data_IF_924596346770
#
_entry.id   IF_924596346770
#
_cell.length_a   1.000
_cell.length_b   1.000
_cell.length_c   1.000
_cell.angle_alpha   90.00
_cell.angle_beta   90.00
_cell.angle_gamma   90.00
#
_symmetry.space_group_name_H-M   'P 1'
#
loop_
_entity.id
_entity.type
_entity.pdbx_description
1 polymer ?
#
# COMPACT_ATOMS: atom_id res chain seq x y z
N UNK A 1 -0.63 42.56 2.00
CA UNK A 1 1.08 42.22 2.35
C UNK A 1 1.12 42.73 3.80
N UNK A 2 0.65 43.68 4.55
CA UNK A 2 0.87 44.29 5.98
C UNK A 2 0.82 43.35 6.67
N UNK A 3 -0.50 42.62 6.47
CA UNK A 3 -0.66 41.69 8.04
C UNK A 3 0.03 40.23 8.03
N UNK A 4 0.23 40.13 6.13
CA UNK A 4 0.89 38.75 6.30
C UNK A 4 2.73 38.71 6.13
N UNK A 5 3.04 39.64 6.45
CA UNK A 5 4.04 40.51 7.01
C UNK A 5 4.77 40.27 8.47
N UNK A 6 3.74 40.48 9.13
CA UNK A 6 3.70 40.56 10.56
C UNK A 6 3.31 38.90 10.93
N UNK A 7 2.96 37.82 9.74
CA UNK A 7 2.68 36.24 10.22
C UNK A 7 0.99 36.23 10.80
N UNK A 8 0.04 37.67 10.59
CA UNK A 8 -0.99 37.08 11.07
C UNK A 8 -1.67 36.66 9.95
N UNK A 9 -1.83 35.73 9.31
CA UNK A 9 -1.71 34.92 8.55
C UNK A 9 -3.76 34.85 8.38
N UNK A 10 -4.43 34.47 9.24
CA UNK A 10 -5.77 34.81 9.37
C UNK A 10 -6.10 35.43 8.63
N UNK A 11 -5.63 36.79 9.32
CA UNK A 11 -6.05 38.03 8.66
C UNK A 11 -5.68 38.97 7.36
N UNK A 12 -4.52 37.93 6.99
CA UNK A 12 -4.32 38.28 5.81
C UNK A 12 -4.91 37.73 4.81
N UNK A 13 -5.30 36.17 4.98
CA UNK A 13 -6.36 35.51 3.81
C UNK A 13 -7.48 36.34 3.62
N UNK A 14 -8.29 36.90 4.56
CA UNK A 14 -9.72 36.98 4.50
C UNK A 14 -9.28 38.51 3.50
N UNK A 15 -8.45 39.42 4.01
CA UNK A 15 -8.38 40.60 2.82
C UNK A 15 -7.92 40.44 1.88
N UNK A 16 -7.13 38.87 1.12
CA UNK A 16 -6.51 38.68 0.40
C UNK A 16 -8.22 38.13 -0.36
N UNK A 17 -8.58 37.64 -0.15
CA UNK A 17 -10.30 36.87 -0.56
C UNK A 17 -10.85 38.16 -0.66
N UNK A 18 -11.47 38.76 -0.22
CA UNK A 18 -12.32 40.13 0.06
C UNK A 18 -11.62 41.15 -1.83
N UNK A 19 -10.19 41.43 -1.63
CA UNK A 19 -10.05 42.08 -2.40
C UNK A 19 -9.76 41.51 -3.91
N UNK A 20 -9.25 40.04 -3.69
CA UNK A 20 -8.79 39.45 -5.20
C UNK A 20 -10.51 39.48 -6.22
N UNK A 21 -11.60 39.45 -6.41
CA UNK A 21 -12.88 40.36 -7.00
C UNK A 21 -12.39 41.11 -7.54
N UNK A 22 -11.60 42.40 -6.82
CA UNK A 22 -11.71 43.73 -7.23
C UNK A 22 -10.12 44.17 -8.23
N UNK A 23 -9.59 43.25 -8.32
CA UNK A 23 -8.37 43.08 -9.04
C UNK A 23 -8.32 42.19 -10.20
N UNK A 24 -9.30 41.82 -10.49
CA UNK A 24 -9.48 41.44 -11.94
C UNK A 24 -9.13 42.41 -13.25
N UNK A 25 -7.88 41.69 -13.95
CA UNK A 25 -7.16 42.38 -14.55
C UNK A 25 -6.11 43.49 -14.29
N UNK A 26 -5.79 43.54 -12.81
CA UNK A 26 -4.70 44.15 -12.37
C UNK A 26 -3.27 43.21 -12.40
N UNK A 27 -2.19 43.97 -12.26
CA UNK A 27 -1.27 42.90 -12.40
C UNK A 27 -0.67 42.56 -11.09
N UNK A 28 -1.63 43.32 -9.74
CA UNK A 28 -1.46 43.03 -8.65
C UNK A 28 -2.37 41.91 -8.63
N UNK A 29 -2.88 41.74 -9.10
CA UNK A 29 -4.00 39.72 -8.73
C UNK A 29 -3.21 38.90 -8.56
N UNK A 30 -2.07 38.69 -9.76
CA UNK A 30 -1.22 37.21 -9.67
C UNK A 30 -0.44 37.30 -8.19
N UNK A 31 0.13 38.14 -7.62
CA UNK A 31 0.71 38.65 -6.54
C UNK A 31 -0.04 38.21 -5.30
N UNK A 32 -1.42 38.88 -5.51
CA UNK A 32 -2.46 38.74 -4.10
C UNK A 32 -2.75 37.22 -4.30
N UNK A 33 -3.46 36.55 -5.01
CA UNK A 33 -3.52 34.78 -5.24
C UNK A 33 -2.69 34.31 -4.54
N UNK A 34 -1.23 34.50 -5.02
CA UNK A 34 0.33 33.46 -4.51
C UNK A 34 0.27 33.73 -3.26
N UNK A 35 0.16 34.88 -2.24
CA UNK A 35 0.24 34.97 -1.44
C UNK A 35 -0.91 34.67 -0.38
N UNK A 36 -2.44 34.98 -0.96
CA UNK A 36 -3.45 34.21 -0.58
C UNK A 36 -3.21 32.69 -0.20
N UNK A 37 -2.96 32.06 -1.15
CA UNK A 37 -2.57 30.13 -0.99
C UNK A 37 -1.79 30.01 -0.03
N UNK A 38 -0.05 31.44 0.37
CA UNK A 38 0.81 30.96 1.13
C UNK A 38 -0.19 31.12 2.46
N UNK A 39 -0.78 32.47 2.86
CA UNK A 39 -1.58 33.13 3.40
C UNK A 39 -2.27 31.62 4.74
N UNK A 40 -2.69 30.80 3.62
CA UNK A 40 -3.74 29.54 4.07
C UNK A 40 -2.63 28.04 3.96
N UNK A 41 -1.58 28.02 3.76
CA UNK A 41 -0.56 27.48 4.30
C UNK A 41 -0.35 27.38 5.26
N UNK A 42 0.39 28.38 6.01
CA UNK A 42 0.85 29.08 6.98
C UNK A 42 -0.14 28.67 7.80
N UNK A 43 -1.59 28.85 7.88
CA UNK A 43 -2.39 28.50 8.75
C UNK A 43 -2.81 27.14 9.13
N UNK A 44 -2.14 26.11 8.18
CA UNK A 44 -2.12 24.52 8.42
C UNK A 44 -3.90 24.10 7.60
N UNK A 45 -4.05 25.20 6.79
CA UNK A 45 -5.56 25.03 5.55
C UNK A 45 -5.22 24.43 4.54
N UNK A 46 -3.84 23.01 4.27
CA UNK A 46 -3.07 22.46 3.29
C UNK A 46 -4.53 22.46 2.08
N UNK A 47 -6.07 21.86 2.79
CA UNK A 47 -6.68 22.03 1.60
C UNK A 47 -6.83 23.02 0.54
N UNK A 48 -7.46 23.69 1.04
CA UNK A 48 -7.02 25.05 0.95
C UNK A 48 -6.19 26.03 0.09
N UNK A 49 -5.06 25.59 0.81
CA UNK A 49 -3.53 26.11 -0.22
C UNK A 49 -3.98 24.92 -1.16
N UNK A 50 -3.41 23.95 -1.29
CA UNK A 50 -3.65 23.04 -2.72
C UNK A 50 -4.39 23.38 -3.64
N UNK A 51 -6.06 23.69 -3.21
CA UNK A 51 -6.63 24.36 -4.13
C UNK A 51 -6.18 25.55 -4.83
N UNK A 52 -5.63 26.77 -4.18
CA UNK A 52 -5.25 27.76 -4.18
C UNK A 52 -4.38 28.12 -5.25
N UNK A 53 -3.39 26.71 -4.87
CA UNK A 53 -1.77 26.96 -5.52
C UNK A 53 -2.27 26.32 -6.86
N UNK A 54 -3.17 25.69 -7.43
CA UNK A 54 -3.42 24.96 -8.34
C UNK A 54 -4.39 25.78 -9.15
N UNK A 55 -5.24 26.48 -8.52
CA UNK A 55 -6.09 27.90 -9.45
C UNK A 55 -5.07 28.66 -10.04
N UNK A 56 -4.06 28.51 -9.37
CA UNK A 56 -2.97 29.50 -9.78
C UNK A 56 -2.00 29.58 -10.73
N UNK A 57 -1.52 28.20 -10.79
CA UNK A 57 -0.98 27.55 -11.98
C UNK A 57 -1.57 27.37 -13.12
N UNK A 58 -3.04 26.92 -12.90
CA UNK A 58 -3.83 27.21 -14.13
C UNK A 58 -4.15 28.47 -15.10
N UNK A 59 -3.94 29.70 -13.96
CA UNK A 59 -4.40 30.88 -14.53
C UNK A 59 -3.04 31.21 -14.96
N UNK A 60 -2.07 31.30 -14.17
CA UNK A 60 -0.86 31.99 -14.67
C UNK A 60 0.57 31.53 -14.77
N UNK A 61 -0.02 30.58 -15.62
CA UNK A 61 0.97 29.14 -15.91
C UNK A 61 2.84 29.78 -16.43
N UNK A 62 2.38 31.21 -17.46
CA UNK A 62 3.80 31.55 -17.57
C UNK A 62 4.45 32.77 -16.48
N UNK A 63 3.76 32.72 -15.35
CA UNK A 63 3.87 33.68 -14.38
C UNK A 63 5.46 33.37 -13.51
N UNK A 64 6.67 34.50 -12.80
CA UNK A 64 7.72 33.37 -12.42
C UNK A 64 7.24 33.05 -11.16
N UNK A 65 6.23 33.00 -10.28
CA UNK A 65 5.59 31.99 -9.56
C UNK A 65 5.11 30.90 -9.69
N UNK A 66 5.12 30.47 -11.34
CA UNK A 66 4.40 29.35 -11.63
C UNK A 66 4.84 27.74 -11.06
N UNK A 67 6.10 27.64 -11.20
CA UNK A 67 6.73 26.58 -10.74
C UNK A 67 6.61 26.55 -9.15
N UNK A 68 7.33 27.28 -8.49
CA UNK A 68 6.56 27.35 -6.93
C UNK A 68 5.46 27.28 -6.81
N UNK A 69 4.20 27.46 -7.31
CA UNK A 69 3.03 27.23 -7.04
C UNK A 69 2.28 25.83 -7.21
N UNK A 70 3.28 25.04 -8.38
CA UNK A 70 2.92 23.68 -8.99
C UNK A 70 3.67 23.44 -8.12
N UNK A 71 4.86 24.05 -7.38
CA UNK A 71 5.42 22.63 -5.98
C UNK A 71 4.53 22.67 -4.56
N UNK A 72 4.25 24.03 -4.57
CA UNK A 72 3.52 24.55 -3.20
C UNK A 72 1.89 23.71 -2.78
N UNK A 73 1.46 23.44 -4.48
CA UNK A 73 0.54 22.65 -4.75
C UNK A 73 0.51 21.24 -3.88
N UNK A 74 1.64 20.35 -4.65
CA UNK A 74 1.59 19.15 -4.39
C UNK A 74 2.76 18.90 -2.80
N UNK A 75 2.87 19.67 -2.67
CA UNK A 75 3.50 20.06 -1.46
C UNK A 75 2.56 20.10 0.04
N UNK A 76 1.27 21.03 -0.08
CA UNK A 76 0.06 21.02 0.77
C UNK A 76 -0.27 19.83 0.45
N UNK A 77 -0.59 19.21 -0.98
CA UNK A 77 -1.39 17.86 -0.42
C UNK A 77 -0.58 17.27 0.59
N UNK A 78 1.15 16.98 -0.07
CA UNK A 78 1.59 16.31 0.87
C UNK A 78 1.61 16.62 2.36
N UNK A 79 1.19 17.58 2.73
CA UNK A 79 0.99 18.17 4.25
C UNK A 79 -0.50 17.75 4.87
N UNK A 80 -1.32 17.49 4.23
CA UNK A 80 -2.69 16.85 4.61
C UNK A 80 -3.20 15.63 4.46
N UNK A 81 -1.13 14.46 3.88
CA UNK A 81 -2.15 13.23 4.06
C UNK A 81 -1.72 12.96 5.67
N UNK A 82 -2.55 12.11 5.72
CA UNK A 82 -2.83 10.83 6.96
C UNK A 82 -2.07 10.68 7.05
N UNK A 83 -1.44 10.23 8.82
CA UNK A 83 -0.94 8.60 9.03
C UNK A 83 -1.14 7.91 8.61
N UNK A 84 -0.02 6.45 8.47
CA UNK A 84 -0.51 5.46 7.62
C UNK A 84 -1.47 4.20 8.06
N UNK A 85 -2.02 4.50 9.63
CA UNK A 85 -3.36 3.59 9.79
C UNK A 85 -4.57 4.14 9.75
N UNK A 86 -4.60 4.93 8.57
CA UNK A 86 -5.43 5.73 8.48
C UNK A 86 -6.01 5.67 7.06
N UNK A 87 -7.27 6.06 6.07
CA UNK A 87 -7.38 5.92 4.73
C UNK A 87 -6.03 6.75 4.09
N UNK A 88 -6.25 6.12 2.80
CA UNK A 88 -4.96 6.55 2.28
C UNK A 88 -5.00 7.15 0.77
N UNK A 89 -6.58 7.17 0.63
CA UNK A 89 -6.56 7.91 -0.58
C UNK A 89 -6.24 9.56 -0.95
N UNK A 90 -6.20 10.27 0.00
CA UNK A 90 -5.34 11.85 0.00
C UNK A 90 -3.81 11.18 -0.41
N UNK A 91 -3.35 10.47 0.49
CA UNK A 91 -1.74 9.97 -0.04
C UNK A 91 -1.59 9.65 -1.56
N UNK A 92 -2.53 8.81 -2.07
CA UNK A 92 -2.18 8.37 -3.18
C UNK A 92 -2.32 9.68 -4.09
N UNK A 93 -3.58 10.42 -4.38
CA UNK A 93 -3.52 11.40 -4.92
C UNK A 93 -2.16 12.53 -4.67
N UNK A 94 -1.44 12.79 -3.58
CA UNK A 94 -0.30 13.45 -3.48
C UNK A 94 0.96 12.68 -3.97
N UNK A 95 1.23 11.73 -3.74
CA UNK A 95 2.34 10.71 -4.62
C UNK A 95 2.05 10.85 -6.30
N UNK A 96 0.42 10.92 -7.19
CA UNK A 96 0.62 11.84 -8.19
C UNK A 96 1.14 13.14 -8.64
N UNK A 97 0.54 13.95 -7.71
CA UNK A 97 0.92 15.18 -7.33
C UNK A 97 2.59 15.66 -7.51
N UNK A 98 3.31 15.29 -6.28
CA UNK A 98 4.64 14.68 -6.61
C UNK A 98 5.22 14.17 -7.97
N UNK A 99 5.04 13.15 -8.26
CA UNK A 99 5.67 12.59 -9.53
C UNK A 99 5.41 13.38 -10.52
N UNK A 100 4.19 14.06 -10.97
CA UNK A 100 4.12 15.23 -12.19
C UNK A 100 4.56 16.35 -11.65
N UNK A 101 4.87 16.75 -10.43
CA UNK A 101 5.99 17.87 -10.54
C UNK A 101 7.28 17.40 -10.86
N UNK A 102 7.87 16.67 -10.47
CA UNK A 102 9.21 15.82 -11.17
C UNK A 102 9.38 15.73 -12.25
N UNK A 103 8.20 15.25 -13.24
CA UNK A 103 8.24 14.96 -14.36
C UNK A 103 8.36 16.41 -15.26
N UNK A 104 7.55 16.86 -14.97
CA UNK A 104 6.94 18.57 -15.64
C UNK A 104 8.28 19.21 -15.18
N UNK A 105 9.06 19.70 -14.21
CA UNK A 105 10.43 20.46 -13.53
C UNK A 105 11.53 19.80 -13.22
N UNK A 106 12.06 18.33 -13.94
CA UNK A 106 13.14 17.57 -13.58
C UNK A 106 14.24 18.10 -13.00
N UNK A 107 14.85 19.47 -13.60
CA UNK A 107 15.68 20.67 -13.10
C UNK A 107 15.63 21.80 -12.09
N UNK A 108 14.20 21.56 -11.67
CA UNK A 108 13.78 22.35 -9.94
C UNK A 108 14.60 22.04 -8.84
N UNK A 109 14.99 23.19 -8.01
CA UNK A 109 15.40 23.15 -6.78
C UNK A 109 14.23 22.56 -5.93
N UNK A 110 13.26 22.07 -6.04
CA UNK A 110 12.22 21.78 -5.29
C UNK A 110 12.42 20.13 -5.37
N UNK A 111 12.77 19.47 -6.84
CA UNK A 111 12.35 18.48 -7.32
C UNK A 111 13.16 17.00 -6.21
N UNK A 112 14.61 17.32 -5.49
CA UNK A 112 14.78 16.86 -4.26
C UNK A 112 14.13 16.86 -3.19
N UNK A 113 13.31 17.49 -3.05
CA UNK A 113 12.25 17.68 -1.81
C UNK A 113 11.24 17.04 -2.33
N UNK A 114 10.39 17.34 -3.16
CA UNK A 114 9.49 16.23 -3.79
C UNK A 114 10.01 14.61 -3.64
N UNK A 115 11.11 14.38 -4.21
CA UNK A 115 11.44 12.63 -4.30
C UNK A 115 11.44 12.19 -2.70
N UNK A 116 11.84 13.21 -1.81
CA UNK A 116 11.78 12.84 -0.60
C UNK A 116 10.82 12.48 0.09
N UNK A 117 9.99 13.69 -0.61
CA UNK A 117 8.14 13.69 0.24
C UNK A 117 7.61 12.17 -0.77
N UNK A 118 7.91 12.20 -1.92
CA UNK A 118 7.56 10.72 -2.47
C UNK A 118 7.82 9.73 -2.10
N UNK A 119 9.25 9.40 -1.57
CA UNK A 119 9.36 8.15 -0.78
C UNK A 119 9.14 8.34 0.85
N UNK A 120 8.63 9.46 1.21
CA UNK A 120 7.91 8.71 2.82
C UNK A 120 6.68 8.36 2.42
N UNK A 121 5.58 9.06 1.71
CA UNK A 121 4.31 8.66 1.15
C UNK A 121 4.62 7.67 0.86
N UNK A 122 4.97 6.67 0.06
CA UNK A 122 5.57 5.50 -0.41
C UNK A 122 5.90 4.60 0.55
N UNK A 123 6.51 4.63 1.68
CA UNK A 123 6.94 4.15 2.93
C UNK A 123 5.62 3.84 3.96
N UNK A 124 4.86 5.07 3.92
CA UNK A 124 3.29 4.68 4.57
C UNK A 124 2.53 4.09 4.25
N UNK A 125 2.52 4.00 2.83
CA UNK A 125 1.76 2.70 2.01
C UNK A 125 1.96 1.50 2.00
N UNK A 126 3.78 1.12 2.21
CA UNK A 126 4.17 0.07 2.64
C UNK A 126 3.71 -0.25 3.88
N UNK A 127 3.90 1.06 4.69
CA UNK A 127 3.65 -0.02 6.06
C UNK A 127 1.90 -0.06 6.31
N UNK A 128 1.29 0.58 5.64
CA UNK A 128 -0.40 -0.19 5.86
C UNK A 128 -0.22 -1.31 5.50
N UNK A 129 0.24 -1.54 4.30
CA UNK A 129 -0.04 -2.94 3.64
C UNK A 129 0.76 -4.36 4.36
N UNK A 130 1.79 -3.75 4.78
CA UNK A 130 2.64 -4.91 5.89
C UNK A 130 1.54 -4.87 7.20
N UNK A 131 1.12 -4.03 7.96
CA UNK A 131 0.43 -4.27 8.98
C UNK A 131 -1.16 -4.74 8.98
N UNK A 132 -1.21 -4.64 7.75
CA UNK A 132 -2.40 -5.00 7.06
C UNK A 132 -2.69 -6.79 7.06
N UNK A 133 -1.27 -7.31 6.56
CA UNK A 133 -1.11 -8.68 6.34
C UNK A 133 -0.59 -9.01 7.15
N UNK A 134 -0.09 -8.55 8.62
CA UNK A 134 0.29 -9.03 9.82
C UNK A 134 -0.36 -9.28 10.36
N UNK A 135 -2.14 -8.51 10.45
CA UNK A 135 -2.84 -8.50 11.10
C UNK A 135 -3.79 -9.95 10.25
N UNK A 136 -4.09 -10.29 9.51
CA UNK A 136 -4.50 -11.39 8.97
C UNK A 136 -3.89 -12.67 9.29
N UNK A 137 -2.85 -12.67 9.17
CA UNK A 137 -1.74 -13.44 9.89
C UNK A 137 -2.04 -13.58 11.36
N UNK A 138 -2.29 -12.68 12.52
CA UNK A 138 -2.35 -12.67 13.55
C UNK A 138 -4.06 -13.11 14.23
N UNK A 139 -4.71 -12.87 13.02
CA UNK A 139 -6.54 -12.90 13.55
C UNK A 139 -6.91 -14.36 12.64
N UNK A 140 -6.01 -15.47 12.62
CA UNK A 140 -5.98 -16.67 11.67
C UNK A 140 -6.60 -17.55 13.00
N UNK A 141 -7.87 -17.53 13.10
CA UNK A 141 -8.18 -18.68 13.84
C UNK A 141 -9.55 -19.41 13.76
N UNK A 142 -9.30 -20.61 13.48
CA UNK A 142 -10.53 -21.49 12.96
C UNK A 142 -11.70 -21.32 13.57
N UNK A 143 -11.99 -20.72 14.95
CA UNK A 143 -12.96 -20.41 16.04
C UNK A 143 -13.47 -18.95 15.17
N UNK A 144 -12.77 -18.44 14.81
CA UNK A 144 -13.42 -17.03 14.51
C UNK A 144 -13.85 -16.79 13.21
N UNK A 145 -13.04 -17.44 11.76
CA UNK A 145 -13.80 -17.00 10.88
C UNK A 145 -13.70 -18.29 9.98
N UNK A 146 -12.78 -19.60 10.16
CA UNK A 146 -12.62 -20.56 9.52
C UNK A 146 -11.91 -20.62 8.53
N UNK A 147 -11.75 -20.61 7.62
CA UNK A 147 -10.73 -20.95 6.42
C UNK A 147 -10.47 -19.73 5.64
N UNK A 148 -11.58 -19.02 6.32
CA UNK A 148 -11.34 -17.36 5.44
C UNK A 148 -9.88 -16.51 6.07
N UNK A 149 -9.75 -16.58 6.93
CA UNK A 149 -8.60 -15.61 7.27
C UNK A 149 -7.18 -16.05 7.40
N UNK A 150 -7.15 -17.39 7.50
CA UNK A 150 -5.95 -18.26 6.51
C UNK A 150 -5.65 -17.78 5.48
N UNK A 151 -6.83 -17.82 4.64
CA UNK A 151 -6.36 -17.50 2.90
C UNK A 151 -6.39 -15.99 2.64
N UNK A 152 -7.18 -15.54 3.37
CA UNK A 152 -6.98 -13.85 3.14
C UNK A 152 -5.44 -13.65 3.58
N UNK A 153 -5.35 -14.44 4.76
CA UNK A 153 -3.55 -14.14 5.02
C UNK A 153 -2.59 -14.44 3.94
N UNK A 154 -2.60 -15.22 3.45
CA UNK A 154 -2.13 -15.63 1.95
C UNK A 154 -1.93 -15.03 1.19
N UNK A 155 -3.29 -14.86 0.49
CA UNK A 155 -3.42 -13.78 -0.18
C UNK A 155 -2.57 -11.78 -0.21
N UNK A 156 -3.04 -11.58 1.19
CA UNK A 156 -2.49 -10.48 1.26
C UNK A 156 -1.12 -10.10 1.30
N UNK A 157 -0.26 -11.36 1.76
CA UNK A 157 1.03 -11.44 1.85
C UNK A 157 1.48 -11.57 0.45
N UNK A 158 0.85 -12.48 -0.10
CA UNK A 158 0.98 -12.12 -1.55
C UNK A 158 1.05 -10.84 -2.69
N UNK A 159 -0.45 -10.63 -2.33
CA UNK A 159 -0.12 -9.08 -3.36
C UNK A 159 0.67 -7.93 -2.47
N UNK A 160 1.35 -8.00 -0.88
CA UNK A 160 1.64 -7.55 -0.61
C UNK A 160 3.28 -7.27 -1.43
N UNK A 161 3.58 -8.57 -1.50
CA UNK A 161 5.34 -8.85 -2.47
C UNK A 161 5.31 -8.71 -4.04
N UNK A 162 3.94 -8.38 -4.36
CA UNK A 162 3.74 -8.06 -5.82
C UNK A 162 3.64 -6.36 -5.92
N UNK A 163 3.04 -5.92 -4.82
CA UNK A 163 3.61 -4.15 -4.67
C UNK A 163 4.51 -3.72 -4.13
N UNK A 164 5.37 -4.29 -3.57
CA UNK A 164 6.71 -4.25 -2.99
C UNK A 164 7.41 -4.84 -3.24
N UNK A 165 7.79 -5.44 -4.12
CA UNK A 165 8.78 -6.51 -4.42
C UNK A 165 10.38 -6.44 -3.91
N UNK A 166 10.93 -4.97 -3.24
CA UNK A 166 12.14 -4.95 -2.69
C UNK A 166 12.12 -4.45 -1.21
N UNK A 167 11.24 -4.93 -0.44
CA UNK A 167 10.46 -4.64 0.99
C UNK A 167 11.19 -5.17 1.95
N UNK A 168 11.63 -4.61 2.64
CA UNK A 168 12.69 -5.57 3.66
C UNK A 168 11.39 -5.88 4.54
N UNK A 169 10.79 -5.64 4.71
CA UNK A 169 9.26 -6.80 5.31
C UNK A 169 9.27 -8.41 4.72
N UNK A 170 9.65 -8.80 3.66
CA UNK A 170 9.26 -9.58 2.35
C UNK A 170 9.61 -10.99 3.14
N UNK A 171 10.71 -11.35 3.69
CA UNK A 171 11.51 -12.29 4.17
C UNK A 171 10.47 -12.50 4.95
N UNK A 172 10.46 -11.47 6.71
CA UNK A 172 9.06 -12.10 7.77
C UNK A 172 7.83 -12.51 7.28
N UNK A 173 7.40 -11.88 6.32
CA UNK A 173 6.13 -12.10 5.47
C UNK A 173 6.08 -13.41 4.99
N UNK A 174 6.96 -13.71 4.05
CA UNK A 174 7.12 -14.88 3.26
C UNK A 174 7.41 -16.01 4.50
N UNK A 175 7.99 -16.12 5.61
CA UNK A 175 7.72 -16.83 6.33
C UNK A 175 6.09 -16.85 7.18
N UNK A 176 5.72 -16.17 7.29
CA UNK A 176 4.13 -15.54 8.05
C UNK A 176 3.18 -16.78 6.86
N UNK A 177 3.78 -16.67 5.48
CA UNK A 177 2.85 -17.14 4.16
C UNK A 177 3.20 -18.83 4.47
N UNK A 178 4.17 -19.12 4.42
CA UNK A 178 4.57 -20.66 4.99
C UNK A 178 3.41 -21.02 5.97
N UNK A 179 4.01 -20.17 7.06
CA UNK A 179 3.06 -20.96 7.96
C UNK A 179 1.12 -21.02 7.85
N UNK A 180 0.58 -19.87 7.54
CA UNK A 180 -0.41 -19.75 7.33
C UNK A 180 -1.20 -20.86 5.90
N UNK A 181 -0.06 -20.95 5.27
CA UNK A 181 -0.56 -21.85 3.97
C UNK A 181 -0.79 -23.53 4.55
N UNK A 182 0.42 -24.05 5.18
CA UNK A 182 0.45 -25.08 5.63
C UNK A 182 -1.11 -25.01 6.57
N UNK A 183 -0.99 -24.22 7.81
CA UNK A 183 -2.43 -24.15 8.60
C UNK A 183 -3.48 -24.23 7.99
N UNK A 184 -3.80 -23.35 6.70
CA UNK A 184 -4.65 -23.68 5.83
C UNK A 184 -4.74 -25.20 4.99
N UNK A 185 -3.96 -25.75 4.41
CA UNK A 185 -3.62 -26.72 4.03
C UNK A 185 -4.58 -27.80 4.98
N UNK A 186 -3.80 -27.88 6.40
CA UNK A 186 -4.06 -28.36 7.16
C UNK A 186 -6.04 -29.17 7.62
N UNK A 187 -6.01 -28.18 7.56
CA UNK A 187 -8.01 -27.63 8.15
C UNK A 187 -8.44 -27.82 6.50
N UNK A 188 -8.23 -28.00 5.57
CA UNK A 188 -8.81 -28.10 4.52
C UNK A 188 -9.75 -29.46 4.13
N UNK A 189 -10.91 -29.48 3.27
CA UNK A 189 -11.12 -30.48 3.30
C UNK A 189 -10.16 -31.30 2.02
N UNK A 190 -10.35 -32.24 2.10
CA UNK A 190 -9.42 -33.54 1.56
C UNK A 190 -9.22 -33.30 0.42
N UNK A 191 -10.31 -32.71 -0.53
CA UNK A 191 -10.02 -32.63 -1.93
C UNK A 191 -9.35 -31.69 -2.15
N UNK A 192 -8.93 -30.49 -1.29
CA UNK A 192 -7.73 -29.06 -1.33
C UNK A 192 -6.58 -29.49 -0.66
N UNK A 193 -6.56 -30.32 -0.03
CA UNK A 193 -5.05 -30.31 0.42
C UNK A 193 -4.28 -31.02 -0.22
N UNK A 194 -4.40 -31.62 -1.32
CA UNK A 194 -3.09 -32.15 -2.20
C UNK A 194 -2.18 -30.70 -2.68
N UNK A 195 -3.25 -30.06 -3.63
CA UNK A 195 -3.00 -28.57 -3.51
C UNK A 195 -2.64 -27.48 -2.78
N UNK A 196 -2.66 -27.39 -1.51
CA UNK A 196 -2.37 -26.53 -0.55
C UNK A 196 -1.36 -27.01 0.44
N UNK A 197 -0.68 -28.12 0.62
CA UNK A 197 0.22 -29.20 1.07
C UNK A 197 1.50 -28.87 -0.26
N UNK A 198 1.49 -28.77 -1.56
CA UNK A 198 2.07 -28.75 -2.77
C UNK A 198 2.62 -27.43 -2.86
N UNK A 199 1.54 -26.14 -2.75
CA UNK A 199 1.64 -24.97 -2.12
C UNK A 199 2.65 -24.36 -0.92
N UNK A 200 2.55 -25.26 0.09
CA UNK A 200 3.34 -25.07 0.87
C UNK A 200 5.31 -25.26 0.52
N UNK A 201 4.94 -26.73 0.31
CA UNK A 201 6.22 -26.78 -0.36
C UNK A 201 7.17 -25.86 -1.34
N UNK A 202 6.07 -25.51 -1.73
CA UNK A 202 6.74 -24.51 -3.24
C UNK A 202 6.97 -23.33 -2.33
N UNK A 203 6.36 -22.75 -1.35
CA UNK A 203 6.46 -21.65 -1.53
C UNK A 203 8.04 -21.69 0.17
N UNK A 204 7.83 -22.81 0.54
CA UNK A 204 9.78 -22.96 1.22
C UNK A 204 10.21 -22.97 0.39
N UNK A 205 10.51 -23.66 -0.58
CA UNK A 205 11.47 -23.87 -1.48
C UNK A 205 12.30 -22.43 -2.27
N UNK A 206 10.95 -21.92 -2.57
CA UNK A 206 11.23 -20.17 -3.23
C UNK A 206 11.95 -19.42 -1.81
N UNK A 207 11.38 -19.46 -0.40
CA UNK A 207 12.20 -19.09 0.51
C UNK A 207 13.23 -19.24 0.76
N UNK A 208 13.73 -20.66 0.91
CA UNK A 208 15.09 -21.22 1.03
C UNK A 208 16.46 -20.54 -0.03
N UNK A 209 15.36 -20.45 -1.25
CA UNK A 209 16.57 -20.02 -2.31
C UNK A 209 16.75 -18.25 -2.13
N UNK A 210 15.53 -17.84 -2.11
CA UNK A 210 15.91 -16.48 -1.59
C UNK A 210 16.62 -15.67 -0.71
N UNK A 211 16.51 -16.32 0.74
CA UNK A 211 16.88 -16.05 1.46
C UNK A 211 17.76 -17.29 2.31
N UNK A 212 18.52 -17.84 2.28
CA UNK A 212 19.40 -19.49 2.46
C UNK A 212 19.72 -18.92 3.58
N UNK A 213 20.01 -17.58 4.24
CA UNK A 213 20.79 -16.94 5.60
C UNK A 213 19.49 -16.89 6.88
N UNK A 214 18.47 -17.26 6.36
CA UNK A 214 17.17 -16.49 7.37
C UNK A 214 17.17 -16.99 8.49
N UNK A 215 17.12 -16.96 9.57
CA UNK A 215 16.88 -16.86 11.30
C UNK A 215 15.36 -17.72 10.86
N UNK A 216 14.42 -17.94 10.35
CA UNK A 216 12.92 -18.22 10.09
C UNK A 216 13.47 -19.86 9.67
N UNK A 217 14.12 -20.43 8.70
CA UNK A 217 14.26 -21.43 8.10
C UNK A 217 14.25 -22.37 9.01
N UNK A 218 14.76 -23.03 10.35
CA UNK A 218 14.84 -23.62 11.31
C UNK A 218 13.22 -23.98 11.84
N UNK A 219 12.62 -22.65 11.90
CA UNK A 219 11.03 -22.56 12.28
C UNK A 219 10.28 -23.36 11.40
N UNK A 220 10.71 -22.91 9.91
CA UNK A 220 9.67 -22.94 8.50
C UNK A 220 10.08 -24.72 8.42
N UNK A 221 11.70 -25.46 8.48
CA UNK A 221 11.45 -26.62 8.26
C UNK A 221 10.05 -27.72 8.44
N UNK A 222 9.92 -27.34 10.21
CA UNK A 222 8.73 -28.49 10.21
C UNK A 222 7.40 -28.78 9.68
N UNK A 223 7.40 -27.14 8.92
CA UNK A 223 5.82 -27.29 8.13
C UNK A 223 5.97 -27.71 6.63
N UNK A 224 7.52 -27.63 5.96
CA UNK A 224 7.64 -29.13 5.18
C UNK A 224 7.42 -29.80 5.30
N UNK A 225 8.47 -30.28 6.37
CA UNK A 225 8.18 -31.81 6.43
C UNK A 225 6.72 -32.29 6.83
N UNK A 226 5.96 -31.81 7.81
CA UNK A 226 4.23 -31.76 7.62
C UNK A 226 3.83 -31.92 6.48
N UNK A 227 3.96 -31.33 5.51
CA UNK A 227 3.29 -31.35 4.28
C UNK A 227 4.05 -32.25 3.54
N UNK A 228 4.95 -32.75 3.55
CA UNK A 228 5.09 -34.32 2.69
C UNK A 228 4.59 -35.43 3.31
N UNK A 229 4.80 -34.95 4.88
CA UNK A 229 3.60 -36.54 5.70
C UNK A 229 2.27 -36.16 5.03
N UNK A 230 1.86 -35.32 5.13
CA UNK A 230 0.49 -34.57 4.84
C UNK A 230 -0.20 -35.26 3.38
N UNK A 231 0.76 -34.92 2.02
CA UNK A 231 0.63 -35.35 1.18
C UNK A 231 0.97 -36.85 0.92
N UNK A 232 2.09 -37.58 1.75
CA UNK A 232 1.99 -39.23 1.59
C UNK A 232 0.93 -39.47 1.99
N UNK A 233 -0.05 -39.09 3.46
CA UNK A 233 -1.33 -39.67 3.42
C UNK A 233 -2.76 -38.91 2.73
N UNK A 234 -2.75 -38.28 1.86
CA UNK A 234 -3.77 -37.71 0.92
C UNK A 234 -2.99 -38.85 -0.19
N UNK A 235 -2.18 -39.02 -0.95
CA UNK A 235 -1.96 -40.75 -1.75
C UNK A 235 -2.73 -41.35 -1.43
N UNK A 236 -2.40 -41.95 -0.12
CA UNK A 236 -2.85 -43.05 0.43
C UNK A 236 -4.48 -43.07 0.58
N UNK A 237 -4.82 -42.36 0.88
CA UNK A 237 -6.44 -42.28 1.19
C UNK A 237 -6.82 -42.30 -0.77
N UNK A 238 -6.44 -41.49 -1.43
CA UNK A 238 -7.02 -41.41 -2.79
C UNK A 238 -6.59 -43.19 -3.54
N UNK A 239 -5.80 -43.67 -3.13
CA UNK A 239 -5.64 -44.92 -3.78
C UNK A 239 -6.61 -46.10 -3.48
N UNK A 240 -6.66 -46.21 -2.11
CA UNK A 240 -7.93 -46.73 -1.31
C UNK A 240 -9.25 -46.04 -1.81
N UNK A 241 -9.44 -45.19 -2.11
CA UNK A 241 -11.15 -44.87 -2.84
C UNK A 241 -11.01 -45.06 -4.49
N UNK A 242 -9.68 -45.36 -4.96
CA UNK A 242 -9.53 -45.53 -6.21
C UNK A 242 -10.07 -47.35 -6.04
N UNK A 243 -9.21 -48.31 -5.22
CA UNK A 243 -9.48 -49.30 -5.10
C UNK A 243 -11.37 -49.96 -4.57
N UNK A 244 -11.66 -48.97 -3.58
CA UNK A 244 -13.04 -49.10 -3.86
C UNK A 244 -13.83 -48.84 -4.61
N UNK A 245 -13.88 -47.89 -5.69
CA UNK A 245 -14.43 -47.58 -6.47
C UNK A 245 -14.54 -48.80 -7.42
N UNK A 246 -13.13 -49.32 -7.98
CA UNK A 246 -12.89 -50.70 -8.80
C UNK A 246 -13.80 -52.00 -8.24
N UNK A 247 -13.91 -52.06 -7.09
CA UNK A 247 -14.75 -53.02 -6.24
C UNK A 247 -16.22 -52.99 -6.67
N UNK A 248 -16.45 -51.71 -6.31
CA UNK A 248 -17.89 -51.33 -6.64
C UNK A 248 -18.24 -51.28 -8.08
N UNK A 249 -17.74 -50.92 -8.86
CA UNK A 249 -17.50 -51.44 -10.49
C UNK A 249 -17.90 -52.84 -10.42
N UNK A 250 -16.78 -53.58 -10.43
CA UNK A 250 -16.72 -54.83 -10.66
C UNK A 250 -18.51 -55.98 -10.05
N UNK A 251 -18.57 -55.39 -8.69
CA UNK A 251 -20.14 -55.97 -8.37
C UNK A 251 -21.30 -55.10 -8.83
N UNK A 252 -21.31 -54.39 -9.64
CA UNK A 252 -22.50 -53.81 -10.50
C UNK A 252 -22.60 -54.58 -12.09
N UNK A 253 -21.32 -54.99 -12.13
CA UNK A 253 -21.00 -56.06 -13.45
C UNK A 253 -21.51 -57.18 -13.34
N UNK A 254 -21.76 -57.77 -12.48
CA UNK A 254 -21.69 -59.00 -11.97
C UNK A 254 -23.36 -59.65 -11.44
N UNK A 255 -24.15 -58.14 -11.70
CA UNK A 255 -25.77 -58.51 -11.27
C UNK A 255 -26.40 -58.23 -12.68
#
# INVERSE_FOLDING_TARGET
MKYYKKADYYKASVLFEEITPLLRGDSTAEKTQFYNAYANFYQGNYQMSSYLFQSFYATYNNSPFAEEAYYMYAYSMYKDTPPYNLDQTNTITAIDALQTFINSYPDSKYSDNCSRNLQDLRERLERKAYEKAKLYFKTRDPSWGGLSNYLASVVTIENFKKDFPDSRYNEELSAMQITAQYELADLSLFNKQRERYTETLTFYEKFVDKYPNSKYIKDLEKYYDKSQKGLEKVAEIEKKIEELKKQAEEEKEVK
#
